data_IF_640831817007
#
_entry.id   IF_640831817007
#
_cell.length_a   1.000
_cell.length_b   1.000
_cell.length_c   1.000
_cell.angle_alpha   90.00
_cell.angle_beta   90.00
_cell.angle_gamma   90.00
#
_symmetry.space_group_name_H-M   'P 1'
#
loop_
_entity.id
_entity.type
_entity.pdbx_description
1 polymer ?
#
# COMPACT_ATOMS: atom_id res chain seq x y z
N UNK A 1 -16.07 20.88 9.63
CA UNK A 1 -14.78 20.46 9.67
C UNK A 1 -14.01 21.22 7.94
N UNK A 2 -13.03 21.57 8.08
CA UNK A 2 -12.68 21.72 6.96
C UNK A 2 -11.90 20.72 6.18
N UNK A 3 -11.81 20.73 4.89
CA UNK A 3 -10.41 19.25 4.81
C UNK A 3 -9.62 18.61 5.19
N UNK A 4 -8.63 20.20 5.23
CA UNK A 4 -7.47 19.53 6.10
C UNK A 4 -7.79 19.38 7.43
N UNK A 5 -8.66 19.91 8.17
CA UNK A 5 -8.78 19.10 9.57
C UNK A 5 -9.61 17.65 9.55
N UNK A 6 -10.38 17.03 8.52
CA UNK A 6 -10.28 15.96 8.60
C UNK A 6 -8.85 15.20 8.45
N UNK A 7 -8.09 15.72 7.07
CA UNK A 7 -6.95 15.10 7.02
C UNK A 7 -6.50 14.97 8.28
N UNK A 8 -5.46 15.90 8.92
CA UNK A 8 -5.18 15.85 10.10
C UNK A 8 -5.98 14.77 11.66
N UNK A 9 -7.24 14.97 11.25
CA UNK A 9 -8.01 13.63 12.35
C UNK A 9 -7.79 12.33 11.53
N UNK A 10 -7.92 12.46 10.46
CA UNK A 10 -7.46 10.67 10.19
C UNK A 10 -6.02 10.46 10.15
N UNK A 11 -4.94 11.35 9.54
CA UNK A 11 -3.53 11.19 10.44
C UNK A 11 -3.31 10.68 11.41
N UNK A 12 -3.85 11.66 12.32
CA UNK A 12 -3.54 11.10 13.81
C UNK A 12 -4.26 9.62 14.41
N UNK A 13 -5.32 9.23 13.97
CA UNK A 13 -5.60 8.17 14.26
C UNK A 13 -5.47 6.91 13.42
N UNK A 14 -4.73 6.94 11.89
CA UNK A 14 -3.78 5.97 11.38
C UNK A 14 -2.27 6.26 11.84
N UNK A 15 -1.83 7.00 12.85
CA UNK A 15 -0.55 7.22 13.20
C UNK A 15 -0.74 6.11 14.67
N UNK A 16 -1.32 5.88 15.23
CA UNK A 16 -1.71 4.77 16.29
C UNK A 16 -1.86 3.31 15.79
N UNK A 17 -2.22 3.25 14.57
CA UNK A 17 -2.20 2.13 14.02
C UNK A 17 -0.43 1.87 14.05
N UNK A 18 0.77 2.41 13.20
CA UNK A 18 1.99 2.38 12.55
C UNK A 18 2.71 2.35 13.85
N UNK A 19 2.34 3.00 14.91
CA UNK A 19 3.16 2.90 16.28
C UNK A 19 2.72 1.61 17.01
N UNK A 20 1.53 0.73 16.99
CA UNK A 20 1.50 -0.17 17.34
C UNK A 20 1.69 -1.42 16.28
N UNK A 21 2.11 -1.27 14.95
CA UNK A 21 2.67 -1.90 14.51
C UNK A 21 4.46 -2.73 14.10
N UNK A 22 4.43 -1.21 14.39
CA UNK A 22 6.05 -0.87 15.16
C UNK A 22 6.57 -1.55 16.14
N UNK A 23 5.65 -1.59 17.03
CA UNK A 23 6.21 -1.87 18.82
C UNK A 23 6.04 -3.50 17.95
N UNK A 24 4.60 -3.95 17.39
CA UNK A 24 4.48 -5.14 17.54
C UNK A 24 5.90 -5.78 16.59
N UNK A 25 6.16 -5.80 15.69
CA UNK A 25 7.57 -6.05 14.97
C UNK A 25 8.73 -6.21 15.47
N UNK A 26 9.02 -5.16 16.16
CA UNK A 26 10.23 -5.01 16.85
C UNK A 26 10.40 -5.82 18.62
N UNK A 27 9.28 -5.76 19.33
CA UNK A 27 9.11 -6.50 20.57
C UNK A 27 9.00 -8.38 19.55
N UNK A 28 8.34 -8.62 18.92
CA UNK A 28 8.24 -10.21 18.00
C UNK A 28 9.16 -10.65 17.25
N UNK A 29 10.35 -9.55 16.59
CA UNK A 29 11.14 -9.92 16.62
C UNK A 29 12.46 -9.58 17.52
N UNK A 30 12.23 -9.33 18.62
CA UNK A 30 13.21 -9.79 19.63
C UNK A 30 12.54 -10.68 20.70
N UNK A 31 11.51 -11.16 20.74
CA UNK A 31 10.76 -12.70 21.16
C UNK A 31 11.41 -13.91 20.09
N UNK A 32 10.99 -13.81 18.98
CA UNK A 32 11.53 -15.14 18.18
C UNK A 32 12.99 -15.23 18.23
N UNK A 33 13.98 -14.06 18.49
CA UNK A 33 15.17 -14.15 18.39
C UNK A 33 15.60 -15.14 19.59
N UNK A 34 14.81 -15.09 20.61
CA UNK A 34 15.07 -15.81 22.25
C UNK A 34 14.38 -16.99 22.42
N UNK A 35 13.03 -17.37 21.42
CA UNK A 35 12.29 -18.21 21.55
C UNK A 35 12.23 -19.06 19.96
N UNK A 36 11.37 -20.25 20.05
CA UNK A 36 11.61 -21.06 19.14
C UNK A 36 9.96 -20.09 18.36
N UNK A 37 9.89 -20.60 17.08
CA UNK A 37 9.03 -20.01 15.81
C UNK A 37 7.60 -20.90 16.64
N UNK A 38 7.91 -21.99 17.18
CA UNK A 38 6.48 -22.51 17.45
C UNK A 38 5.28 -22.08 18.35
N UNK A 39 5.94 -20.61 19.08
CA UNK A 39 4.78 -20.24 19.80
C UNK A 39 4.61 -18.68 18.91
N UNK A 40 4.52 -18.99 17.55
CA UNK A 40 4.07 -18.07 16.26
C UNK A 40 2.41 -17.97 16.37
N UNK A 41 2.09 -18.97 16.16
CA UNK A 41 0.81 -19.69 16.76
C UNK A 41 0.06 -19.10 17.33
N UNK A 42 0.71 -19.06 18.85
CA UNK A 42 0.13 -18.69 19.70
C UNK A 42 -0.09 -16.90 20.34
N UNK A 43 0.68 -16.23 19.49
CA UNK A 43 0.92 -15.01 19.14
C UNK A 43 0.02 -14.46 18.69
N UNK A 44 0.12 -14.88 17.23
CA UNK A 44 -1.14 -14.62 16.96
C UNK A 44 -2.59 -14.78 17.05
N UNK A 45 -2.90 -15.91 17.80
CA UNK A 45 -3.99 -16.37 18.39
C UNK A 45 -4.38 -15.05 19.67
N UNK A 46 -3.75 -14.82 20.12
CA UNK A 46 -3.41 -13.78 21.25
C UNK A 46 -3.72 -12.41 20.68
N UNK A 47 -2.96 -11.72 19.42
CA UNK A 47 -3.45 -10.81 19.01
C UNK A 47 -5.04 -10.88 18.42
N UNK A 48 -5.50 -11.58 17.71
CA UNK A 48 -6.82 -11.95 17.01
C UNK A 48 -7.64 -11.86 18.21
N UNK A 49 -7.48 -12.32 19.36
CA UNK A 49 -8.23 -12.22 20.36
C UNK A 49 -8.18 -10.92 20.92
N UNK A 50 -7.48 -10.00 21.00
CA UNK A 50 -7.29 -8.65 21.52
C UNK A 50 -8.23 -7.71 20.43
N UNK A 51 -8.15 -8.11 19.19
CA UNK A 51 -8.57 -7.46 18.10
C UNK A 51 -10.21 -7.91 18.17
N UNK A 52 -11.00 -9.17 18.73
CA UNK A 52 -12.08 -9.51 18.66
C UNK A 52 -12.62 -8.84 19.77
N UNK A 53 -11.87 -8.68 21.45
CA UNK A 53 -12.01 -8.35 22.70
C UNK A 53 -12.67 -6.63 22.05
N UNK A 54 -11.48 -5.85 21.35
CA UNK A 54 -11.22 -4.32 21.03
C UNK A 54 -12.85 -4.03 19.64
N UNK A 55 -13.22 -4.48 19.34
CA UNK A 55 -14.53 -4.32 18.65
C UNK A 55 -15.57 -4.56 19.26
N UNK A 56 -16.20 -5.03 20.45
CA UNK A 56 -16.76 -5.09 21.11
C UNK A 56 -17.04 -3.34 21.41
N UNK A 57 -16.33 -2.93 22.21
CA UNK A 57 -16.53 -1.59 22.19
C UNK A 57 -16.31 -0.67 21.76
N UNK A 58 -16.42 -0.94 19.89
CA UNK A 58 -16.79 0.05 19.15
C UNK A 58 -18.44 0.20 18.98
N UNK A 59 -18.89 0.98 19.14
CA UNK A 59 -20.80 1.45 19.11
C UNK A 59 -20.84 1.69 17.63
N UNK A 60 -21.76 1.27 17.11
CA UNK A 60 -22.19 1.36 15.98
C UNK A 60 -22.94 2.57 15.45
N UNK A 61 -21.95 2.78 14.23
CA UNK A 61 -22.40 4.65 13.58
C UNK A 61 -23.45 3.72 13.21
N UNK A 62 -24.51 4.55 13.55
CA UNK A 62 -25.89 4.31 12.61
C UNK A 62 -25.63 5.11 11.09
N UNK A 63 -25.84 4.17 10.30
CA UNK A 63 -25.53 4.35 8.51
C UNK A 63 -26.83 4.79 7.95
N UNK A 64 -26.97 5.76 7.59
CA UNK A 64 -27.97 6.46 7.37
C UNK A 64 -28.13 6.12 6.10
N UNK A 65 -29.51 5.08 5.73
CA UNK A 65 -29.33 4.30 4.05
C UNK A 65 -29.54 4.89 2.91
N UNK A 66 -28.47 5.69 2.49
CA UNK A 66 -28.44 6.33 0.75
C UNK A 66 -28.87 5.47 -0.19
N UNK A 67 -30.44 5.81 0.06
CA UNK A 67 -31.55 5.35 -0.85
C UNK A 67 -31.13 5.86 -2.32
N UNK A 68 -31.01 6.82 -2.67
CA UNK A 68 -30.70 7.24 -3.67
C UNK A 68 -29.65 7.66 -4.95
N UNK A 69 -30.06 6.88 -5.88
CA UNK A 69 -28.98 7.20 -7.14
C UNK A 69 -28.08 5.81 -7.63
N UNK A 70 -29.12 4.67 -7.75
CA UNK A 70 -28.16 3.19 -8.41
C UNK A 70 -27.83 3.33 -9.89
N UNK A 71 -27.94 4.87 -10.55
CA UNK A 71 -28.32 4.88 -11.75
C UNK A 71 -27.01 5.95 -12.02
N UNK A 72 -25.03 5.03 -12.79
CA UNK A 72 -24.78 5.68 -13.37
C UNK A 72 -23.54 5.32 -13.00
N UNK A 73 -23.31 4.43 -12.13
CA UNK A 73 -21.77 3.90 -11.70
C UNK A 73 -21.61 2.81 -13.04
N UNK A 74 -22.05 2.34 -13.23
CA UNK A 74 -21.96 0.70 -14.16
C UNK A 74 -21.09 1.92 -15.49
N UNK A 75 -21.34 2.94 -16.44
CA UNK A 75 -21.01 3.20 -17.11
C UNK A 75 -19.48 3.97 -17.03
N UNK A 76 -19.71 4.28 -15.59
CA UNK A 76 -18.49 4.73 -14.90
C UNK A 76 -17.38 3.84 -15.09
N UNK A 77 -17.99 2.59 -14.17
CA UNK A 77 -16.81 1.55 -14.54
C UNK A 77 -16.35 1.16 -15.67
N UNK A 78 -16.76 1.47 -16.66
CA UNK A 78 -16.30 0.97 -18.05
C UNK A 78 -15.26 1.73 -18.46
N UNK A 79 -15.52 2.58 -18.21
CA UNK A 79 -14.96 3.48 -18.84
C UNK A 79 -12.95 3.88 -18.80
N UNK A 80 -12.35 3.71 -19.87
CA UNK A 80 -11.03 3.17 -20.00
C UNK A 80 -9.83 4.05 -18.97
N UNK A 81 -10.02 4.89 -18.34
CA UNK A 81 -9.36 5.66 -17.14
C UNK A 81 -9.52 4.97 -15.99
N UNK A 82 -10.75 4.57 -15.82
CA UNK A 82 -11.41 3.69 -14.41
C UNK A 82 -10.61 2.22 -14.55
N UNK A 83 -10.80 1.41 -15.97
CA UNK A 83 -10.21 0.04 -15.78
C UNK A 83 -8.62 -0.21 -15.90
N UNK A 84 -8.45 0.59 -16.24
CA UNK A 84 -6.85 1.18 -16.44
C UNK A 84 -5.93 1.63 -14.82
N UNK A 85 -7.10 2.73 -14.00
CA UNK A 85 -6.73 2.98 -12.42
C UNK A 85 -6.86 1.58 -11.53
N UNK A 86 -7.73 1.03 -12.07
CA UNK A 86 -8.03 -0.22 -11.18
C UNK A 86 -6.54 -1.47 -11.61
N UNK A 87 -6.49 -1.85 -12.69
CA UNK A 87 -5.68 -2.49 -13.45
C UNK A 87 -4.44 -2.33 -12.94
N UNK A 88 -3.69 -0.79 -13.06
CA UNK A 88 -2.80 -0.07 -12.20
C UNK A 88 -2.32 -0.71 -10.99
N UNK A 89 -3.59 -0.52 -9.99
CA UNK A 89 -3.63 -0.44 -8.59
C UNK A 89 -3.54 -1.75 -8.37
N UNK A 90 -4.05 -3.01 -8.97
CA UNK A 90 -3.57 -4.45 -8.98
C UNK A 90 -2.36 -4.65 -9.37
N UNK A 91 -1.59 -4.04 -10.08
CA UNK A 91 -0.45 -4.20 -10.54
C UNK A 91 0.37 -3.82 -9.41
N UNK A 92 0.07 -2.67 -8.76
CA UNK A 92 1.21 -2.71 -7.73
C UNK A 92 1.32 -3.07 -6.33
N UNK A 93 0.04 -4.12 -6.23
CA UNK A 93 -0.54 -4.93 -5.12
C UNK A 93 0.28 -6.39 -5.41
N UNK A 94 -0.08 -7.05 -6.71
CA UNK A 94 0.74 -7.71 -6.85
C UNK A 94 1.65 -7.49 -6.82
N UNK A 95 3.05 -6.23 -7.38
CA UNK A 95 3.96 -6.30 -7.08
C UNK A 95 4.80 -6.27 -5.48
N UNK A 96 4.14 -6.13 -4.82
CA UNK A 96 4.14 -6.07 -3.08
C UNK A 96 3.40 -7.34 -2.58
N UNK A 97 2.95 -8.78 -3.30
CA UNK A 97 3.10 -9.61 -2.90
C UNK A 97 3.87 -10.76 -2.57
N UNK A 98 5.34 -10.57 -3.22
CA UNK A 98 6.64 -11.06 -2.51
C UNK A 98 6.66 -10.77 -1.41
N UNK A 99 6.79 -9.40 -1.20
CA UNK A 99 7.37 -8.64 0.14
C UNK A 99 6.92 -9.03 0.81
N UNK A 100 5.03 -8.92 1.24
CA UNK A 100 4.40 -9.13 2.21
C UNK A 100 4.26 -10.91 2.40
N UNK A 101 4.69 -11.81 1.80
CA UNK A 101 4.87 -13.19 1.99
C UNK A 101 6.01 -13.88 2.44
N UNK A 102 7.00 -13.17 1.44
CA UNK A 102 8.70 -13.64 1.47
C UNK A 102 9.70 -13.03 1.99
N UNK A 103 9.55 -11.53 2.44
CA UNK A 103 10.65 -10.80 2.51
C UNK A 103 11.45 -11.35 4.16
N UNK A 104 10.44 -11.61 5.14
CA UNK A 104 11.07 -12.14 6.54
C UNK A 104 12.07 -13.20 6.22
N UNK A 105 11.79 -14.87 5.08
CA UNK A 105 11.86 -15.63 5.06
C UNK A 105 13.86 -15.50 4.50
N UNK A 106 13.84 -14.41 3.25
CA UNK A 106 13.97 -13.96 2.21
C UNK A 106 15.42 -13.76 3.19
N UNK A 107 15.10 -12.56 4.16
CA UNK A 107 16.34 -12.05 4.37
C UNK A 107 17.03 -12.67 5.60
N UNK A 108 16.18 -13.97 6.17
CA UNK A 108 16.96 -14.75 7.18
C UNK A 108 17.45 -15.84 6.44
N UNK A 109 17.18 -16.56 5.40
CA UNK A 109 18.14 -17.29 4.56
C UNK A 109 19.21 -16.05 4.07
N UNK A 110 19.34 -14.83 4.08
CA UNK A 110 20.69 -14.41 3.93
C UNK A 110 21.67 -13.97 5.13
N UNK A 111 21.21 -14.50 6.45
CA UNK A 111 21.87 -13.88 7.44
C UNK A 111 21.48 -13.14 8.24
N UNK A 112 20.57 -12.22 8.18
CA UNK A 112 19.71 -11.54 8.60
C UNK A 112 18.87 -11.78 10.06
N UNK A 113 19.05 -11.50 11.33
CA UNK A 113 18.85 -11.67 12.30
C UNK A 113 17.70 -10.86 12.70
N UNK A 114 16.83 -12.03 13.17
CA UNK A 114 15.24 -11.33 13.49
C UNK A 114 15.10 -10.39 14.22
N UNK A 115 15.90 -9.85 15.32
CA UNK A 115 15.73 -8.30 15.08
C UNK A 115 16.00 -7.32 14.09
N UNK A 116 17.10 -7.68 13.20
CA UNK A 116 17.18 -6.70 11.99
C UNK A 116 16.64 -6.84 11.32
N UNK A 117 15.53 -8.28 11.10
CA UNK A 117 14.28 -7.60 10.19
C UNK A 117 13.09 -7.23 10.68
N UNK A 118 12.78 -7.17 12.21
CA UNK A 118 12.03 -6.61 12.75
C UNK A 118 12.01 -5.08 12.69
N UNK A 119 13.43 -4.45 13.16
CA UNK A 119 13.89 -2.84 12.90
C UNK A 119 13.58 -2.97 11.22
N UNK A 120 14.02 -3.39 10.03
CA UNK A 120 13.84 -3.14 8.88
C UNK A 120 12.19 -3.11 8.56
N UNK A 121 10.88 -3.60 9.10
CA UNK A 121 10.14 -3.55 8.97
C UNK A 121 9.26 -2.31 9.51
N UNK A 122 10.00 -2.28 10.89
CA UNK A 122 9.52 -0.80 11.59
C UNK A 122 10.14 0.71 11.13
N UNK A 123 11.34 0.26 10.20
CA UNK A 123 11.84 1.51 10.08
C UNK A 123 11.07 1.60 8.43
N UNK A 124 10.29 0.53 7.77
CA UNK A 124 9.57 1.01 6.72
C UNK A 124 8.14 1.78 6.93
N UNK A 125 7.54 1.78 8.04
CA UNK A 125 6.64 2.18 8.43
C UNK A 125 6.96 2.94 9.18
N UNK A 126 8.11 3.75 9.86
CA UNK A 126 8.04 5.09 9.88
C UNK A 126 8.28 6.21 8.85
N UNK A 127 9.27 5.52 7.91
CA UNK A 127 9.44 6.32 6.89
C UNK A 127 8.36 6.63 5.89
N UNK A 128 7.13 5.63 5.99
CA UNK A 128 5.60 5.87 5.75
C UNK A 128 4.88 6.73 6.50
N UNK A 129 5.09 6.68 7.42
CA UNK A 129 4.45 7.54 8.63
C UNK A 129 4.69 9.12 8.26
N UNK A 130 5.87 9.53 7.90
CA UNK A 130 6.63 11.00 8.25
C UNK A 130 5.85 11.23 6.83
N UNK A 131 5.88 10.24 5.56
CA UNK A 131 5.89 10.60 3.93
C UNK A 131 3.96 10.86 4.34
N UNK A 132 3.72 10.67 4.76
CA UNK A 132 1.65 10.52 5.31
C UNK A 132 1.14 12.13 5.60
N UNK A 133 2.12 12.68 6.45
CA UNK A 133 2.30 13.78 7.14
C UNK A 133 2.57 14.66 6.03
N UNK A 134 3.16 14.47 4.84
CA UNK A 134 3.66 15.28 3.77
C UNK A 134 2.26 15.56 2.93
N UNK A 135 1.49 14.54 2.62
CA UNK A 135 0.81 14.05 1.60
C UNK A 135 -0.50 14.86 1.26
N UNK A 136 -0.52 15.80 2.09
CA UNK A 136 -1.47 16.80 2.12
C UNK A 136 -1.19 17.83 1.08
N UNK A 137 0.11 18.46 1.05
CA UNK A 137 1.66 19.10 0.55
C UNK A 137 1.47 18.62 -0.80
N UNK A 138 1.71 17.36 -1.03
CA UNK A 138 2.69 16.42 -2.00
C UNK A 138 1.27 16.31 -3.30
N UNK A 139 0.21 16.21 -2.16
CA UNK A 139 -1.49 16.09 -3.33
C UNK A 139 -1.61 17.67 -3.83
N UNK A 140 -1.16 18.52 -3.23
CA UNK A 140 -1.88 20.31 -3.75
C UNK A 140 -0.15 20.38 -4.92
N UNK A 141 0.56 20.38 -4.90
CA UNK A 141 1.83 20.73 -5.41
C UNK A 141 2.09 19.73 -6.63
N UNK A 142 1.34 18.43 -6.58
CA UNK A 142 2.02 17.21 -7.71
C UNK A 142 0.82 16.72 -8.46
N UNK A 143 0.48 16.40 -10.09
CA UNK A 143 -0.28 15.76 -10.05
C UNK A 143 -0.78 14.34 -9.63
N UNK A 144 -1.89 14.07 -9.78
CA UNK A 144 -2.24 12.33 -9.17
C UNK A 144 -1.33 11.39 -10.06
N UNK A 145 -1.22 11.61 -11.43
CA UNK A 145 -0.31 11.23 -12.21
C UNK A 145 0.91 11.03 -11.51
N UNK A 146 1.92 12.19 -11.95
CA UNK A 146 3.21 12.50 -11.39
C UNK A 146 3.43 11.26 -9.99
N UNK A 147 2.54 11.57 -9.02
CA UNK A 147 2.39 10.77 -7.89
C UNK A 147 2.74 9.34 -8.21
N UNK A 148 1.80 8.82 -8.60
CA UNK A 148 1.61 7.70 -9.24
C UNK A 148 2.63 6.60 -9.58
N UNK A 149 3.12 7.59 -10.97
CA UNK A 149 4.41 7.72 -11.85
C UNK A 149 5.27 7.06 -10.81
N UNK A 150 5.97 8.44 -10.32
CA UNK A 150 7.37 8.43 -9.50
C UNK A 150 6.64 6.87 -7.91
N UNK A 151 5.85 6.62 -7.51
CA UNK A 151 5.13 5.70 -6.29
C UNK A 151 6.28 4.51 -7.23
N UNK A 152 5.85 4.26 -8.25
CA UNK A 152 5.83 2.92 -9.04
C UNK A 152 7.28 3.19 -9.83
N UNK A 153 8.06 4.33 -10.02
CA UNK A 153 9.58 4.37 -10.28
C UNK A 153 10.18 3.79 -9.12
N UNK A 154 9.88 4.31 -8.13
CA UNK A 154 10.56 4.17 -6.91
C UNK A 154 9.98 2.30 -6.61
N UNK A 155 8.81 1.99 -6.98
CA UNK A 155 9.25 0.02 -6.74
C UNK A 155 9.92 -0.27 -7.34
N UNK A 156 9.88 -0.07 -8.55
CA UNK A 156 10.63 -0.34 -9.63
C UNK A 156 12.37 -0.76 -9.25
N UNK A 157 12.64 0.42 -8.88
CA UNK A 157 14.02 0.36 -8.25
C UNK A 157 14.31 -0.25 -6.64
N UNK A 158 13.27 -0.13 -5.92
CA UNK A 158 13.11 -0.94 -4.75
C UNK A 158 13.42 -2.59 -4.62
N UNK A 159 12.30 -2.47 -5.77
CA UNK A 159 12.59 -4.39 -5.85
C UNK A 159 13.54 -4.84 -6.42
N UNK A 160 14.36 -4.09 -7.64
CA UNK A 160 15.54 -4.44 -8.15
C UNK A 160 16.64 -4.96 -7.14
N UNK A 161 16.95 -3.39 -6.21
CA UNK A 161 17.30 -3.53 -5.14
C UNK A 161 17.04 -5.04 -4.30
N UNK A 162 16.43 -5.02 -3.56
CA UNK A 162 16.22 -6.11 -2.58
C UNK A 162 16.22 -7.89 -3.37
N UNK A 163 15.76 -7.61 -5.09
CA UNK A 163 16.73 -8.90 -5.78
C UNK A 163 17.95 -9.03 -5.96
N UNK A 164 18.78 -7.94 -6.13
CA UNK A 164 20.08 -8.25 -6.36
C UNK A 164 20.92 -7.85 -5.80
N UNK A 165 20.56 -7.07 -4.20
CA UNK A 165 21.63 -6.84 -2.90
C UNK A 165 21.29 -7.24 -1.52
N UNK A 166 20.71 -8.44 -1.69
CA UNK A 166 20.17 -8.59 -0.14
C UNK A 166 21.35 -8.51 0.86
N UNK A 167 22.52 -9.02 0.36
CA UNK A 167 23.61 -9.27 1.48
C UNK A 167 23.82 -7.85 1.76
N UNK A 168 23.67 -6.61 1.19
CA UNK A 168 24.09 -5.15 1.34
C UNK A 168 23.01 -4.72 2.38
N UNK A 169 23.28 -4.69 3.68
CA UNK A 169 22.19 -3.86 4.92
C UNK A 169 21.66 -2.40 4.34
N UNK A 170 22.99 -1.70 3.71
CA UNK A 170 22.99 -0.37 3.72
C UNK A 170 21.82 -0.27 2.10
N UNK A 171 21.90 -0.93 1.33
CA UNK A 171 21.16 -0.98 0.55
C UNK A 171 19.53 -1.26 0.98
N UNK A 172 19.31 -2.34 1.74
CA UNK A 172 18.10 -2.80 1.85
C UNK A 172 17.70 -1.80 2.87
N UNK A 173 18.05 -0.86 3.70
CA UNK A 173 17.27 0.51 4.26
C UNK A 173 16.92 1.20 3.14
N UNK A 174 17.32 1.25 2.21
CA UNK A 174 17.58 2.04 1.05
C UNK A 174 16.01 1.97 0.97
N UNK A 175 16.01 0.71 0.36
CA UNK A 175 14.94 -0.26 -0.03
C UNK A 175 13.81 0.04 1.05
N UNK A 176 13.84 0.05 2.26
CA UNK A 176 13.23 -0.08 3.46
C UNK A 176 12.53 1.34 3.82
N UNK A 177 13.03 2.70 3.51
CA UNK A 177 12.68 3.72 3.06
C UNK A 177 12.07 4.09 1.87
N UNK A 178 12.39 3.77 0.68
CA UNK A 178 11.53 3.60 -0.16
C UNK A 178 10.14 3.09 -0.45
N UNK A 179 9.95 2.47 0.70
CA UNK A 179 8.94 1.90 1.37
C UNK A 179 7.66 3.03 1.24
N UNK A 180 7.95 3.84 1.78
CA UNK A 180 7.05 5.25 1.64
C UNK A 180 6.52 5.47 0.63
N UNK A 181 7.34 5.66 -0.37
CA UNK A 181 6.40 6.19 -1.60
C UNK A 181 5.99 4.78 -2.46
N UNK A 182 6.43 3.81 -2.52
CA UNK A 182 5.64 2.78 -3.32
C UNK A 182 4.64 2.35 -2.33
N UNK A 183 4.46 3.25 -0.64
CA UNK A 183 2.69 2.38 -0.27
C UNK A 183 2.34 3.57 0.50
N UNK A 184 2.72 4.87 1.02
CA UNK A 184 2.19 5.76 1.47
C UNK A 184 1.74 6.58 0.62
N UNK A 185 2.55 7.22 -0.43
CA UNK A 185 2.22 8.12 -1.60
C UNK A 185 1.18 7.08 -2.79
N UNK A 186 1.79 6.23 -2.93
CA UNK A 186 0.88 5.67 -3.95
C UNK A 186 -0.81 5.54 -3.74
N UNK A 187 -0.88 4.83 -2.00
CA UNK A 187 -2.24 4.69 -1.28
C UNK A 187 -3.08 5.73 -1.32
N UNK A 188 -2.59 7.20 -0.83
CA UNK A 188 -2.64 8.25 -0.61
C UNK A 188 -3.65 9.00 -2.09
N UNK A 189 -2.34 8.73 -3.21
CA UNK A 189 -3.19 9.48 -4.34
C UNK A 189 -4.02 8.52 -4.97
N UNK A 190 -4.37 6.69 -4.42
CA UNK A 190 -5.35 6.07 -5.33
C UNK A 190 -6.66 6.74 -4.22
N UNK A 191 -6.77 6.58 -2.94
CA UNK A 191 -7.78 7.18 -2.43
C UNK A 191 -8.47 8.51 -3.20
N UNK A 192 -7.27 9.72 -3.00
CA UNK A 192 -7.74 10.94 -3.94
C UNK A 192 -8.29 11.13 -5.21
N UNK A 193 -7.82 9.77 -6.02
CA UNK A 193 -8.33 10.05 -7.14
C UNK A 193 -9.68 9.16 -7.63
N UNK A 194 -9.90 8.23 -6.66
CA UNK A 194 -11.22 7.46 -6.06
C UNK A 194 -12.38 8.64 -5.69
N UNK A 195 -12.15 9.12 -5.03
CA UNK A 195 -12.28 10.52 -4.29
C UNK A 195 -12.68 11.72 -5.56
N UNK A 196 -12.35 11.36 -6.50
CA UNK A 196 -11.88 12.53 -7.27
C UNK A 196 -13.17 12.61 -8.47
N UNK A 197 -12.91 10.78 -9.11
CA UNK A 197 -13.42 10.30 -10.05
C UNK A 197 -14.94 9.71 -9.57
N UNK A 198 -15.00 9.19 -8.62
CA UNK A 198 -16.51 8.73 -7.68
C UNK A 198 -17.52 9.74 -7.25
N UNK A 199 -17.18 11.02 -7.01
CA UNK A 199 -17.92 12.01 -6.33
C UNK A 199 -18.46 11.28 -5.09
N UNK A 200 -19.02 12.55 -4.50
CA UNK A 200 -19.35 12.13 -2.84
C UNK A 200 -20.39 11.03 -3.12
N UNK A 201 -21.05 10.75 -3.73
CA UNK A 201 -22.25 10.13 -3.74
C UNK A 201 -21.81 8.40 -4.10
N UNK A 202 -20.41 8.51 -4.54
CA UNK A 202 -20.77 6.78 -5.11
C UNK A 202 -18.74 6.47 -4.68
N UNK A 203 -17.92 7.06 -3.99
CA UNK A 203 -16.78 7.46 -3.02
C UNK A 203 -16.59 6.03 -2.12
N UNK A 204 -17.86 5.51 -1.59
CA UNK A 204 -17.46 4.56 -0.84
C UNK A 204 -17.64 3.21 -1.77
N UNK A 205 -18.23 3.12 -2.56
CA UNK A 205 -18.09 1.75 -3.52
C UNK A 205 -16.89 2.03 -4.15
N UNK A 206 -16.17 3.42 -4.97
CA UNK A 206 -15.14 3.53 -5.30
C UNK A 206 -14.24 2.82 -4.60
N UNK A 207 -14.14 3.17 -3.16
CA UNK A 207 -13.04 2.70 -2.10
C UNK A 207 -13.01 0.79 -1.73
N UNK A 208 -14.66 0.73 -1.51
CA UNK A 208 -14.63 -0.84 -1.53
C UNK A 208 -13.87 -1.78 -3.00
N UNK A 209 -14.06 -1.43 -4.21
CA UNK A 209 -13.81 -1.83 -5.38
C UNK A 209 -12.02 -1.85 -5.06
N UNK A 210 -11.75 -0.63 -5.11
CA UNK A 210 -10.30 -0.01 -4.80
C UNK A 210 -9.26 -1.42 -3.75
N UNK A 211 -10.23 -1.07 -2.80
CA UNK A 211 -9.64 -2.48 -1.84
C UNK A 211 -9.94 -3.54 -2.11
N UNK A 212 -10.84 -4.44 -2.71
CA UNK A 212 -11.00 -5.80 -3.37
C UNK A 212 -10.27 -5.65 -4.36
N UNK A 213 -9.86 -5.00 -5.58
CA UNK A 213 -9.26 -5.21 -6.86
C UNK A 213 -7.53 -5.00 -6.39
N UNK A 214 -7.35 -4.10 -5.60
CA UNK A 214 -5.51 -3.63 -5.10
C UNK A 214 -4.94 -4.85 -4.09
N UNK A 215 -5.79 -4.84 -3.10
CA UNK A 215 -5.33 -5.26 -2.10
C UNK A 215 -5.87 -6.89 -1.59
N UNK A 216 -7.29 -6.93 -2.29
CA UNK A 216 -7.73 -8.52 -2.55
C UNK A 216 -7.36 -9.29 -3.76
N UNK A 217 -7.34 -8.91 -4.39
CA UNK A 217 -7.16 -9.65 -5.57
C UNK A 217 -5.78 -9.48 -6.67
N UNK A 218 -5.15 -8.35 -6.05
CA UNK A 218 -3.70 -7.87 -6.66
C UNK A 218 -2.90 -8.61 -5.67
N UNK A 219 -2.89 -8.62 -4.14
CA UNK A 219 -2.21 -8.80 -3.55
C UNK A 219 -2.03 -10.75 -3.43
N UNK A 220 -3.38 -11.17 -3.38
CA UNK A 220 -3.75 -12.20 -3.48
C UNK A 220 -2.38 -12.89 -4.73
N UNK A 221 -3.09 -12.88 -5.96
CA UNK A 221 -1.89 -13.16 -7.22
C UNK A 221 -0.87 -13.12 -6.71
N UNK A 222 -0.32 -11.53 -6.79
CA UNK A 222 0.88 -11.59 -6.33
C UNK A 222 1.68 -12.46 -5.18
N UNK A 223 1.26 -12.77 -4.54
CA UNK A 223 1.43 -13.69 -3.08
C UNK A 223 1.21 -15.55 -3.95
N UNK A 224 0.28 -15.59 -4.65
CA UNK A 224 0.59 -16.80 -5.29
C UNK A 224 1.48 -17.45 -6.07
N UNK A 225 1.91 -15.60 -6.96
CA UNK A 225 2.53 -16.60 -8.00
C UNK A 225 4.19 -16.18 -7.26
N UNK A 226 4.21 -15.57 -6.34
CA UNK A 226 5.56 -15.85 -5.78
C UNK A 226 5.94 -16.78 -4.96
N UNK A 227 5.16 -18.02 -4.57
CA UNK A 227 4.80 -18.58 -4.03
C UNK A 227 5.19 -19.80 -4.70
N UNK A 228 4.47 -19.98 -6.40
CA UNK A 228 5.40 -20.46 -7.42
C UNK A 228 6.63 -20.84 -8.14
N UNK A 229 7.13 -19.39 -7.88
CA UNK A 229 8.79 -18.86 -8.17
C UNK A 229 9.38 -19.11 -6.60
N UNK A 230 9.05 -20.02 -5.47
CA UNK A 230 9.30 -19.82 -4.53
C UNK A 230 10.16 -21.49 -4.32
N UNK A 231 11.54 -21.11 -3.93
CA UNK A 231 12.09 -22.30 -3.51
C UNK A 231 12.57 -22.75 -2.07
N UNK A 232 13.08 -23.26 -1.83
CA UNK A 232 13.77 -23.74 -0.07
C UNK A 232 15.06 -23.40 -0.02
N UNK A 233 15.88 -23.22 -1.08
CA UNK A 233 16.87 -22.22 -1.16
C UNK A 233 17.55 -21.58 -1.96
N UNK A 234 18.13 -20.45 -1.03
CA UNK A 234 18.48 -19.04 -2.22
C UNK A 234 18.88 -19.74 -3.39
N UNK A 235 18.45 -18.99 -4.35
CA UNK A 235 18.85 -19.43 -6.03
C UNK A 235 18.08 -18.21 -6.80
N UNK A 236 18.54 -18.28 -8.31
CA UNK A 236 18.02 -17.72 -9.55
C UNK A 236 16.65 -17.32 -9.32
N UNK A 237 15.78 -18.22 -8.46
CA UNK A 237 14.49 -17.93 -8.85
C UNK A 237 14.11 -17.06 -7.95
N UNK A 238 14.82 -16.68 -6.92
CA UNK A 238 14.61 -15.44 -5.63
C UNK A 238 14.24 -14.42 -6.45
N UNK A 239 15.52 -14.13 -7.22
CA UNK A 239 15.80 -12.73 -7.82
C UNK A 239 14.80 -13.13 -8.76
N UNK A 240 14.23 -13.64 -9.52
CA UNK A 240 13.15 -13.57 -10.86
C UNK A 240 11.98 -13.49 -10.17
N UNK A 241 11.75 -13.59 -9.29
CA UNK A 241 10.03 -13.14 -8.21
C UNK A 241 10.61 -11.74 -8.23
N UNK A 242 11.50 -10.85 -7.15
CA UNK A 242 11.57 -9.79 -7.41
C UNK A 242 11.80 -8.77 -8.36
N UNK A 243 12.33 -9.74 -10.04
CA UNK A 243 11.94 -9.29 -11.33
C UNK A 243 11.00 -9.23 -11.31
N UNK A 244 10.01 -10.04 -11.72
CA UNK A 244 8.24 -10.07 -11.49
C UNK A 244 7.63 -8.58 -11.24
N UNK A 245 8.23 -8.67 -9.69
CA UNK A 245 7.74 -7.43 -8.86
C UNK A 245 7.83 -6.41 -9.55
N UNK A 246 9.26 -6.12 -10.21
CA UNK A 246 9.53 -4.83 -10.62
C UNK A 246 9.14 -4.87 -11.94
N UNK A 247 8.75 -5.54 -13.05
CA UNK A 247 8.59 -5.60 -14.11
C UNK A 247 6.60 -5.14 -13.82
N UNK A 248 6.02 -6.08 -13.30
CA UNK A 248 4.40 -5.78 -12.38
C UNK A 248 4.53 -4.43 -12.35
N UNK A 249 5.28 -3.67 -11.95
CA UNK A 249 5.52 -1.98 -11.30
C UNK A 249 5.76 -1.10 -12.55
N UNK A 250 6.83 -1.26 -13.86
CA UNK A 250 6.79 -0.76 -14.65
C UNK A 250 6.05 -0.90 -15.36
N UNK A 251 4.91 -2.47 -16.10
CA UNK A 251 3.82 -2.04 -16.47
C UNK A 251 2.76 -0.64 -15.99
N UNK A 252 2.48 -1.06 -14.70
CA UNK A 252 1.85 -0.43 -13.86
C UNK A 252 1.89 1.03 -14.03
N UNK A 253 3.03 1.72 -13.96
CA UNK A 253 3.95 3.20 -14.31
C UNK A 253 3.32 3.18 -15.94
N UNK A 254 4.02 2.37 -16.86
CA UNK A 254 3.16 2.71 -18.13
C UNK A 254 1.95 2.84 -18.59
N UNK A 255 0.61 2.50 -17.40
CA UNK A 255 -0.52 2.04 -17.49
C UNK A 255 -1.19 3.47 -16.66
N UNK A 256 -0.06 3.57 -15.89
CA UNK A 256 -0.64 5.17 -15.31
C UNK A 256 0.00 6.58 -16.02
N UNK A 257 0.95 6.02 -16.55
CA UNK A 257 1.25 7.61 -17.65
C UNK A 257 0.79 7.29 -18.80
N UNK A 258 0.27 6.75 -19.37
CA UNK A 258 -0.78 6.63 -20.78
C UNK A 258 -2.31 6.76 -20.01
N UNK A 259 -2.72 6.57 -19.30
CA UNK A 259 -4.63 6.69 -19.32
C UNK A 259 -4.69 7.20 -18.10
N UNK A 260 -3.82 7.28 -17.14
CA UNK A 260 -4.75 8.06 -16.18
C UNK A 260 -4.60 9.87 -16.36
N UNK A 261 -5.82 10.48 -16.07
CA UNK A 261 -6.03 11.63 -16.22
C UNK A 261 -5.37 12.36 -15.01
N UNK A 262 -4.68 13.93 -15.72
CA UNK A 262 -3.61 14.61 -14.72
C UNK A 262 -4.34 15.09 -13.62
N UNK A 263 -5.57 15.12 -13.59
CA UNK A 263 -6.57 15.56 -12.26
C UNK A 263 -6.44 16.79 -11.99
N UNK A 264 -5.60 17.53 -13.26
CA UNK A 264 -5.56 18.94 -13.12
C UNK A 264 -6.68 19.76 -13.34
N UNK A 265 -8.06 20.00 -12.59
CA UNK A 265 -8.63 20.95 -12.54
C UNK A 265 -7.97 21.98 -11.92
N UNK A 266 -6.68 22.77 -12.12
CA UNK A 266 -6.95 23.93 -11.32
C UNK A 266 -7.95 24.56 -11.27
N UNK A 267 -7.97 25.46 -10.02
CA UNK A 267 -9.32 26.63 -9.28
C UNK A 267 -9.44 27.60 -9.78
N UNK A 268 -9.30 27.15 -11.18
CA UNK A 268 -9.28 28.23 -12.37
C UNK A 268 -10.69 27.96 -13.19
N UNK A 269 -11.53 26.98 -13.17
CA UNK A 269 -12.73 26.41 -14.48
C UNK A 269 -13.65 26.88 -13.69
N UNK A 270 -14.28 27.24 -12.15
CA UNK A 270 -14.82 27.49 -11.57
C UNK A 270 -15.27 28.95 -11.75
N UNK A 271 -14.44 29.81 -12.39
CA UNK A 271 -14.81 31.51 -12.67
C UNK A 271 -15.38 31.41 -14.22
N UNK A 272 -15.14 30.54 -15.45
CA UNK A 272 -15.61 30.63 -16.62
C UNK A 272 -16.89 30.03 -17.11
N UNK A 273 -17.59 29.97 -16.14
CA UNK A 273 -19.24 29.54 -17.07
C UNK A 273 -20.44 30.09 -15.93
N UNK A 274 -19.85 31.47 -15.46
CA UNK A 274 -20.73 31.95 -15.11
C UNK A 274 -20.66 33.75 -15.90
N UNK A 275 -20.81 33.55 -17.27
CA UNK A 275 -21.24 34.66 -18.45
C UNK A 275 -22.07 34.40 -19.21
#
# INVERSE_FOLDING_TARGET
LSLGDRFKQYGRIRAWGSIGFIAAVSVLGWVFENTQLDSLLFVVAVLLLCIWLSSLGTGELAMQPNTEHRHGISQLLYSKPVLAFFFGCFLVKFAHGPYYTFYSIYLDAYGYSKISIGMLWGGGVLAELVLFFYMGTLLQRFSLRTLMVFSLGAGILRWAIIGFFPQSFTLIVVAQIAHAFTFASYHATAVEWVRRKFGVHHQGQGQALYSAISFGAGGAAGSIVSGLLWTDLPSSQWQLTWLVASAASFVGLVIFWRYTDTGYTGANDELTHDK
#
